data_IF_074812980917
#
_entry.id   IF_074812980917
#
_cell.length_a   1.000
_cell.length_b   1.000
_cell.length_c   1.000
_cell.angle_alpha   90.00
_cell.angle_beta   90.00
_cell.angle_gamma   90.00
#
_symmetry.space_group_name_H-M   'P 1'
#
loop_
_entity.id
_entity.type
_entity.pdbx_description
1 polymer ?
#
# COMPACT_ATOMS: atom_id res chain seq x y z
N UNK A 1 1.02 26.31 -3.86
CA UNK A 1 1.11 26.07 -2.74
C UNK A 1 0.46 25.29 -2.39
N UNK A 2 -0.44 24.00 -2.41
CA UNK A 2 -1.64 23.93 -1.75
C UNK A 2 -1.06 23.04 -0.96
N UNK A 3 -1.37 23.00 0.42
CA UNK A 3 -1.10 22.59 1.56
C UNK A 3 -1.94 21.72 1.47
N UNK A 4 -1.72 20.06 2.07
CA UNK A 4 -2.70 19.45 2.45
C UNK A 4 -2.87 19.56 3.38
N UNK A 5 -3.85 20.01 3.71
CA UNK A 5 -4.52 19.43 5.53
C UNK A 5 -4.64 17.66 5.97
N UNK A 6 -4.45 18.04 7.15
CA UNK A 6 -4.10 16.68 7.59
C UNK A 6 -5.62 15.62 7.52
N UNK A 7 -5.28 14.36 7.20
CA UNK A 7 -6.41 13.64 7.62
C UNK A 7 -7.66 13.42 6.72
N UNK A 8 -8.20 13.66 5.37
CA UNK A 8 -9.41 13.84 4.40
C UNK A 8 -9.12 12.60 2.94
N UNK A 9 -8.66 11.79 3.61
CA UNK A 9 -8.82 10.61 2.48
C UNK A 9 -9.48 9.69 3.34
N UNK A 10 -11.07 9.47 2.83
CA UNK A 10 -11.30 8.88 3.54
C UNK A 10 -11.72 7.84 3.35
N UNK A 11 -11.37 6.61 4.40
CA UNK A 11 -11.47 5.23 4.97
C UNK A 11 -11.27 4.44 4.04
N UNK A 12 -10.46 4.10 3.06
CA UNK A 12 -10.17 2.76 2.96
C UNK A 12 -9.24 2.62 3.72
N UNK A 13 -9.04 1.32 4.77
CA UNK A 13 -8.52 0.71 5.52
C UNK A 13 -7.59 -0.20 4.44
N UNK A 14 -6.16 1.08 4.85
CA UNK A 14 -5.44 0.35 3.38
C UNK A 14 -5.21 -0.94 3.80
N UNK A 15 -4.92 -1.40 5.23
CA UNK A 15 -4.81 -2.90 5.27
C UNK A 15 -5.30 -3.69 5.02
N UNK A 16 -6.58 -3.68 5.07
CA UNK A 16 -7.62 -4.72 4.44
C UNK A 16 -8.04 -4.50 3.16
N UNK A 17 -7.49 -2.99 2.23
CA UNK A 17 -7.15 -3.74 0.93
C UNK A 17 -6.20 -4.60 0.56
N UNK A 18 -4.91 -4.13 1.36
CA UNK A 18 -3.47 -5.20 0.73
C UNK A 18 -4.21 -6.40 1.25
N UNK A 19 -4.80 -6.81 2.47
CA UNK A 19 -5.65 -8.11 2.80
C UNK A 19 -6.36 -8.77 1.63
N UNK A 20 -7.24 -7.99 1.13
CA UNK A 20 -7.91 -8.52 0.26
C UNK A 20 -7.05 -8.57 -1.26
N UNK A 21 -6.68 -8.01 -1.59
CA UNK A 21 -5.38 -8.27 -3.05
C UNK A 21 -4.93 -9.41 -2.34
N UNK A 22 -4.25 -9.64 -1.63
CA UNK A 22 -3.65 -11.11 -1.49
C UNK A 22 -4.70 -12.20 -1.10
N UNK A 23 -6.14 -12.19 -1.12
CA UNK A 23 -6.99 -13.31 -0.48
C UNK A 23 -7.15 -13.41 -2.23
N UNK A 24 -7.39 -12.53 -3.07
CA UNK A 24 -7.77 -12.55 -4.28
C UNK A 24 -6.23 -13.00 -5.53
N UNK A 25 -5.52 -13.82 -4.52
CA UNK A 25 -4.53 -14.03 -5.15
C UNK A 25 -3.26 -13.08 -6.31
N UNK A 26 -3.63 -11.81 -5.93
CA UNK A 26 -2.95 -10.40 -6.01
C UNK A 26 -1.89 -9.88 -5.77
N UNK A 27 -0.93 -9.73 -6.11
CA UNK A 27 0.57 -9.57 -5.52
C UNK A 27 0.59 -7.52 -4.84
N UNK A 28 1.24 -7.60 -4.51
CA UNK A 28 1.49 -6.16 -3.74
C UNK A 28 2.90 -6.14 -3.30
N UNK A 29 3.18 -4.86 -3.58
CA UNK A 29 4.77 -4.46 -3.92
C UNK A 29 4.99 -3.22 -2.90
N UNK A 30 6.04 -3.02 -1.88
CA UNK A 30 6.39 -1.81 -1.94
C UNK A 30 7.87 -1.16 -2.71
N UNK A 31 7.22 0.04 -3.59
CA UNK A 31 8.16 0.65 -4.40
C UNK A 31 9.30 1.78 -3.94
N UNK A 32 8.37 2.33 -3.23
CA UNK A 32 8.73 3.35 -1.90
C UNK A 32 9.11 3.54 -0.63
N UNK A 33 9.55 3.55 0.21
CA UNK A 33 9.70 3.64 1.34
C UNK A 33 10.74 4.75 1.58
N UNK A 34 9.84 5.78 2.66
CA UNK A 34 10.28 6.95 3.60
C UNK A 34 10.34 6.51 5.33
N UNK A 35 11.52 7.05 5.75
CA UNK A 35 10.98 7.23 7.27
C UNK A 35 9.46 7.38 7.95
N UNK A 36 8.31 8.23 6.96
CA UNK A 36 7.49 8.32 7.20
C UNK A 36 5.90 7.64 6.43
N UNK A 37 6.48 7.52 5.41
CA UNK A 37 5.84 6.90 3.94
C UNK A 37 6.15 5.93 3.27
N UNK A 38 5.04 5.20 2.76
CA UNK A 38 5.41 3.98 1.69
C UNK A 38 4.33 4.13 0.46
N UNK A 39 5.19 4.07 -0.58
CA UNK A 39 4.45 3.67 -1.36
C UNK A 39 4.18 2.31 -2.33
N UNK A 40 3.07 1.90 -1.81
CA UNK A 40 2.80 0.27 -2.65
C UNK A 40 2.36 0.44 -3.98
N UNK A 41 2.58 -0.19 -5.08
CA UNK A 41 2.34 -0.97 -5.93
C UNK A 41 1.23 -2.30 -5.75
N UNK A 42 -0.02 -1.96 -6.36
CA UNK A 42 -1.06 -2.98 -6.08
C UNK A 42 -0.68 -3.84 -8.00
N UNK A 43 -0.49 -4.73 -8.16
CA UNK A 43 -0.39 -5.56 -9.07
C UNK A 43 -1.41 -6.69 -9.61
N UNK A 44 -1.58 -7.28 -10.46
CA UNK A 44 -2.64 -8.52 -11.17
C UNK A 44 -2.36 -9.57 -10.17
N UNK A 45 -3.06 -10.51 -10.62
CA UNK A 45 -2.92 -11.67 -10.27
C UNK A 45 -1.75 -12.46 -10.59
N UNK A 46 -1.33 -12.45 -12.22
CA UNK A 46 0.36 -12.53 -12.29
C UNK A 46 1.35 -11.90 -11.85
N UNK A 47 1.30 -10.92 -11.18
CA UNK A 47 2.35 -9.99 -10.75
C UNK A 47 3.27 -9.19 -11.98
N UNK A 48 2.92 -9.29 -12.58
CA UNK A 48 3.70 -8.59 -14.02
C UNK A 48 2.95 -7.56 -14.39
N UNK A 49 2.16 -7.01 -13.93
CA UNK A 49 1.22 -5.73 -14.42
C UNK A 49 0.60 -5.15 -12.89
N UNK A 50 1.67 -3.18 -12.96
CA UNK A 50 0.85 -2.94 -11.90
C UNK A 50 -0.03 -1.92 -12.41
N UNK A 51 -1.62 -2.60 -11.63
CA UNK A 51 -2.63 -2.03 -12.09
C UNK A 51 -3.36 -0.86 -11.29
N UNK A 52 -2.71 -0.68 -9.99
CA UNK A 52 -2.91 0.92 -9.47
C UNK A 52 -1.49 0.46 -8.21
N UNK A 53 -1.24 2.05 -7.94
CA UNK A 53 -0.48 2.43 -6.83
C UNK A 53 -0.89 3.50 -5.92
N UNK A 54 -1.00 3.29 -4.47
CA UNK A 54 -1.00 4.15 -3.28
C UNK A 54 0.43 4.91 -2.83
N UNK A 55 0.19 6.06 -1.98
CA UNK A 55 0.70 6.05 -1.18
C UNK A 55 0.51 6.52 0.35
N UNK A 56 1.08 6.29 1.68
CA UNK A 56 0.31 6.65 2.64
C UNK A 56 1.30 6.61 3.52
N UNK A 57 1.41 7.68 4.64
CA UNK A 57 1.78 7.46 5.80
C UNK A 57 1.10 7.02 7.44
N UNK A 58 0.13 6.21 6.59
CA UNK A 58 -0.58 5.71 7.86
C UNK A 58 -0.25 4.75 8.65
N UNK A 59 -0.22 4.94 9.88
CA UNK A 59 1.03 3.82 11.14
C UNK A 59 0.27 2.66 10.95
N UNK A 60 -0.68 2.36 10.89
CA UNK A 60 -1.55 1.08 10.85
C UNK A 60 -1.01 0.16 9.43
N UNK A 61 -1.17 0.58 8.57
CA UNK A 61 -0.39 0.26 7.31
C UNK A 61 1.37 0.01 7.46
N UNK A 62 1.84 1.16 7.86
CA UNK A 62 3.21 1.06 8.17
C UNK A 62 3.35 -0.12 9.25
N UNK A 63 3.02 -0.83 10.19
CA UNK A 63 3.34 -1.67 10.89
C UNK A 63 2.63 -3.02 10.14
N UNK A 64 1.69 -2.96 9.22
CA UNK A 64 1.08 -3.78 8.33
C UNK A 64 2.50 -4.33 7.44
N UNK A 65 2.74 -3.61 6.68
CA UNK A 65 3.66 -3.77 5.76
C UNK A 65 5.19 -4.39 6.74
N UNK A 66 5.29 -3.38 7.89
CA UNK A 66 6.40 -4.10 8.49
C UNK A 66 8.27 -4.26 8.03
N UNK A 67 8.39 -5.37 7.90
CA UNK A 67 9.52 -5.32 7.05
C UNK A 67 9.31 -5.99 5.43
N UNK A 68 8.40 -6.11 5.59
CA UNK A 68 8.35 -6.93 3.74
C UNK A 68 8.05 -5.57 2.94
N UNK A 69 8.40 -6.26 1.62
CA UNK A 69 8.44 -5.56 0.51
C UNK A 69 7.84 -5.78 -0.27
N UNK A 70 7.13 -6.92 -0.19
CA UNK A 70 5.85 -7.45 -0.94
C UNK A 70 4.98 -8.50 -0.49
N UNK A 71 4.18 -8.98 -1.18
CA UNK A 71 3.07 -9.74 -0.51
C UNK A 71 3.65 -11.13 -0.38
N UNK A 72 4.74 -11.41 -0.93
CA UNK A 72 5.09 -12.79 -1.09
C UNK A 72 6.72 -12.87 -0.36
N UNK A 73 7.23 -11.72 0.15
CA UNK A 73 7.71 -11.78 1.66
C UNK A 73 7.58 -12.49 3.23
#
# INVERSE_FOLDING_TARGET
MSEHGPAESTARDRVAELRRWEDSGAHWRVLHRTGRSVTVGLFSCDGGTEVDRFTSDDAALLSYIGGRHSSAD
#
